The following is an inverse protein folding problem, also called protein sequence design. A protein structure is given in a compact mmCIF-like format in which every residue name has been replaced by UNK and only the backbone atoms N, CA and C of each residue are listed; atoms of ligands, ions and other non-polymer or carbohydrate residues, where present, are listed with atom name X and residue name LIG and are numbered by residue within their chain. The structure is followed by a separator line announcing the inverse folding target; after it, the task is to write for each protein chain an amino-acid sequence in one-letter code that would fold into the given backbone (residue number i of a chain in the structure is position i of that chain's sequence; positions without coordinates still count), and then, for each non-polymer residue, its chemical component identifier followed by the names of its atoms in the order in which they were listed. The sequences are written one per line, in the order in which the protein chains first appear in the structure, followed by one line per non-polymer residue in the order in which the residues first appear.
data_IF_124634529058
#
_entry.id   IF_124634529058
#
_cell.length_a   1.000
_cell.length_b   1.000
_cell.length_c   1.000
_cell.angle_alpha   90.00
_cell.angle_beta   90.00
_cell.angle_gamma   90.00
#
_symmetry.space_group_name_H-M   'P 1'
#
loop_
_entity.id
_entity.type
_entity.pdbx_description
1 polymer ?
#
# COMPACT_ATOMS: atom_id res chain seq x y z
N UNK A 1 9.26 6.28 -42.68
CA UNK A 1 8.63 6.77 -41.62
C UNK A 1 9.08 5.78 -41.38
N UNK A 2 9.92 5.79 -39.94
CA UNK A 2 10.50 5.33 -38.73
C UNK A 2 9.73 4.60 -38.24
N UNK A 3 9.35 3.28 -38.19
CA UNK A 3 9.63 2.33 -37.06
C UNK A 3 9.86 2.57 -35.19
N UNK A 4 9.15 4.02 -35.07
CA UNK A 4 9.42 3.99 -32.90
C UNK A 4 9.03 2.59 -32.62
N UNK A 5 10.18 1.67 -32.78
CA UNK A 5 10.36 0.86 -31.77
C UNK A 5 10.12 0.95 -30.38
N UNK A 6 9.17 0.53 -29.82
CA UNK A 6 8.22 0.96 -28.78
C UNK A 6 8.83 0.11 -27.68
N UNK A 7 10.30 0.80 -26.94
CA UNK A 7 11.29 0.00 -26.26
C UNK A 7 10.34 0.23 -25.04
N UNK A 8 9.28 -0.32 -24.46
CA UNK A 8 8.36 -0.56 -23.02
C UNK A 8 9.58 -0.51 -22.56
N UNK A 9 9.81 0.62 -21.07
CA UNK A 9 10.54 0.50 -20.35
C UNK A 9 9.88 -0.45 -19.02
N UNK A 10 9.02 -0.58 -18.93
CA UNK A 10 7.96 -1.73 -18.18
C UNK A 10 8.50 -3.23 -18.26
N UNK A 11 8.98 -3.83 -17.54
CA UNK A 11 9.56 -4.85 -17.83
C UNK A 11 8.51 -5.91 -16.30
N UNK A 12 8.30 -7.38 -16.35
CA UNK A 12 7.68 -8.45 -15.39
C UNK A 12 8.69 -7.74 -14.44
N UNK A 13 8.10 -7.82 -12.64
CA UNK A 13 8.84 -7.42 -11.72
C UNK A 13 9.20 -8.84 -10.92
N UNK A 14 10.55 -8.87 -11.01
CA UNK A 14 10.99 -10.35 -10.20
C UNK A 14 11.37 -9.64 -8.57
N UNK A 15 10.85 -10.64 -7.59
CA UNK A 15 10.96 -10.78 -6.61
C UNK A 15 11.41 -12.16 -5.69
N UNK A 16 12.62 -12.27 -5.34
CA UNK A 16 13.13 -13.52 -5.19
C UNK A 16 13.08 -14.15 -6.39
N UNK A 17 12.43 -15.55 -6.06
CA UNK A 17 12.06 -16.71 -7.51
C UNK A 17 11.35 -16.24 -7.53
N UNK A 18 10.24 -15.40 -7.29
CA UNK A 18 8.48 -15.09 -8.11
C UNK A 18 8.72 -13.35 -8.99
N UNK A 19 8.00 -14.33 -10.39
CA UNK A 19 8.16 -13.46 -11.59
C UNK A 19 6.26 -12.77 -11.62
N UNK A 20 6.87 -11.81 -11.39
CA UNK A 20 5.17 -11.26 -11.00
C UNK A 20 5.11 -10.24 -12.32
N UNK A 21 4.05 -10.66 -13.23
CA UNK A 21 3.73 -10.29 -14.37
C UNK A 21 3.58 -9.04 -14.82
N UNK A 22 2.70 -8.66 -13.84
CA UNK A 22 2.82 -6.87 -13.84
C UNK A 22 3.39 -5.93 -13.22
N UNK A 23 4.50 -5.14 -13.33
CA UNK A 23 4.92 -4.60 -12.20
C UNK A 23 4.63 -3.46 -11.27
N UNK A 24 2.93 -3.88 -10.94
CA UNK A 24 2.09 -2.67 -10.04
C UNK A 24 2.03 -3.79 -8.91
N UNK A 25 2.40 -2.95 -7.74
CA UNK A 25 1.97 -2.86 -6.20
C UNK A 25 0.83 -2.46 -5.94
N UNK A 26 -0.90 -2.87 -5.43
CA UNK A 26 -1.41 -2.09 -5.32
C UNK A 26 -1.00 -2.11 -3.82
N UNK A 27 -1.24 -0.66 -3.47
CA UNK A 27 -0.69 0.19 -1.95
C UNK A 27 -1.73 -0.27 -0.72
N UNK A 28 -1.58 -0.94 0.29
CA UNK A 28 -1.72 -1.12 1.51
C UNK A 28 -2.61 0.15 2.10
N UNK A 29 -4.17 0.38 1.91
CA UNK A 29 -4.97 1.55 2.71
C UNK A 29 -6.07 0.83 3.08
N UNK A 30 -5.82 1.44 4.88
CA UNK A 30 -6.16 0.97 5.88
C UNK A 30 -7.69 2.13 5.86
N UNK A 31 -8.64 2.19 6.42
CA UNK A 31 -9.23 0.89 7.57
C UNK A 31 -10.41 0.57 5.94
N UNK A 32 -10.25 -0.95 5.83
CA UNK A 32 -11.35 -1.16 4.93
C UNK A 32 -11.55 -0.88 3.55
N UNK A 33 -10.28 -0.28 2.76
CA UNK A 33 -10.60 0.65 1.96
C UNK A 33 -9.92 -0.94 0.78
N UNK A 34 -8.57 -1.54 1.51
CA UNK A 34 -8.20 -2.66 0.57
C UNK A 34 -8.33 -3.95 1.18
N UNK A 35 -8.89 -4.66 1.13
CA UNK A 35 -9.16 -6.03 2.04
C UNK A 35 -9.36 -7.06 0.84
N UNK A 36 -9.74 -8.33 1.15
CA UNK A 36 -9.75 -9.45 -0.14
C UNK A 36 -10.09 -9.38 -1.36
N UNK A 37 -11.33 -8.31 -1.45
CA UNK A 37 -11.76 -7.85 -2.90
C UNK A 37 -10.70 -6.84 -3.89
N UNK A 38 -10.82 -6.06 -3.35
CA UNK A 38 -9.16 -5.17 -3.95
C UNK A 38 -7.99 -6.14 -4.38
N UNK A 39 -7.18 -6.59 -3.33
CA UNK A 39 -6.30 -7.60 -3.12
C UNK A 39 -6.37 -8.53 -4.38
N UNK A 40 -6.97 -9.34 -4.00
CA UNK A 40 -7.14 -10.47 -4.84
C UNK A 40 -7.39 -10.31 -6.22
N UNK A 41 -8.59 -9.12 -6.14
CA UNK A 41 -7.93 -8.88 -8.03
C UNK A 41 -7.14 -8.62 -8.59
N UNK A 42 -6.41 -7.20 -8.08
CA UNK A 42 -5.06 -7.09 -8.39
C UNK A 42 -4.61 -8.53 -8.64
N UNK A 43 -4.02 -9.31 -7.83
CA UNK A 43 -3.34 -10.54 -7.87
C UNK A 43 -3.68 -10.94 -8.82
N UNK A 44 -4.94 -11.78 -9.07
CA UNK A 44 -5.55 -12.66 -9.82
C UNK A 44 -5.19 -11.58 -11.72
N UNK A 45 -4.92 -10.51 -11.89
CA UNK A 45 -4.64 -9.85 -12.83
C UNK A 45 -3.29 -9.64 -12.69
N UNK A 46 -2.06 -10.36 -12.01
CA UNK A 46 -1.02 -10.48 -12.14
C UNK A 46 0.05 -9.23 -11.41
N UNK A 47 -0.28 -8.78 -10.64
CA UNK A 47 -0.09 -7.68 -9.88
C UNK A 47 0.34 -8.35 -8.09
N UNK A 48 1.04 -6.99 -7.63
CA UNK A 48 1.18 -7.70 -6.11
C UNK A 48 -0.36 -7.17 -5.47
N UNK A 49 -0.81 -7.36 -4.67
CA UNK A 49 -2.29 -7.04 -4.12
C UNK A 49 -2.12 -7.07 -2.60
N UNK A 50 -2.43 -5.81 -1.28
CA UNK A 50 -1.92 -5.91 -0.56
C UNK A 50 -3.01 -5.64 0.27
N UNK A 51 -3.15 -6.55 1.15
CA UNK A 51 -4.66 -6.05 2.30
C UNK A 51 -3.91 -5.16 3.59
N UNK A 52 -4.64 -4.10 3.70
CA UNK A 52 -4.09 -3.31 4.75
C UNK A 52 -4.83 -3.95 6.16
N UNK A 53 -3.94 -4.34 7.27
CA UNK A 53 -4.15 -4.63 8.49
C UNK A 53 -4.77 -3.81 9.46
N UNK A 54 -4.89 -2.78 9.03
CA UNK A 54 -4.78 -1.10 10.13
C UNK A 54 -6.53 -1.42 9.97
N UNK A 55 -6.74 -1.90 11.59
CA UNK A 55 -8.16 -2.15 12.08
C UNK A 55 -9.21 -3.25 11.29
N UNK A 56 -8.62 -3.98 10.63
CA UNK A 56 -9.24 -5.05 9.43
C UNK A 56 -10.46 -6.23 10.02
N UNK A 57 -10.26 -6.08 11.44
CA UNK A 57 -11.58 -6.84 11.81
C UNK A 57 -12.68 -6.05 12.34
N UNK A 58 -12.63 -4.59 11.35
CA UNK A 58 -13.51 -3.09 12.54
C UNK A 58 -15.26 -3.71 12.17
N UNK A 59 -15.51 -4.82 11.23
CA UNK A 59 -16.80 -5.18 10.39
C UNK A 59 -17.40 -6.79 11.72
N UNK A 60 -16.31 -7.11 12.67
CA UNK A 60 -17.03 -7.89 13.49
C UNK A 60 -17.31 -7.35 14.67
N UNK A 61 -18.34 -8.46 14.85
CA UNK A 61 -19.49 -7.68 16.21
C UNK A 61 -18.68 -7.34 17.36
N UNK A 62 -17.78 -8.28 17.39
CA UNK A 62 -16.95 -7.97 18.85
C UNK A 62 -15.52 -7.44 18.85
N UNK A 63 -15.99 -6.04 17.85
CA UNK A 63 -14.93 -5.11 17.54
C UNK A 63 -14.51 -4.47 18.82
N UNK A 64 -15.29 -3.96 19.32
CA UNK A 64 -15.24 -2.69 20.34
C UNK A 64 -15.20 -3.60 21.33
N UNK A 65 -14.97 -4.77 21.84
CA UNK A 65 -14.77 -5.58 22.90
C UNK A 65 -13.47 -6.19 23.04
N UNK A 66 -13.19 -6.38 21.63
CA UNK A 66 -11.13 -7.28 21.54
C UNK A 66 -11.20 -6.37 20.49
N UNK A 67 -10.50 -5.14 19.86
CA UNK A 67 -10.16 -5.06 18.59
C UNK A 67 -8.75 -6.11 17.98
N UNK A 68 -8.14 -5.91 18.46
CA UNK A 68 -6.76 -6.85 18.61
C UNK A 68 -7.00 -8.11 17.68
N UNK A 69 -7.67 -8.77 18.97
CA UNK A 69 -8.06 -10.04 18.75
C UNK A 69 -9.02 -10.33 17.35
N UNK A 70 -9.70 -9.32 17.12
CA UNK A 70 -11.19 -9.63 16.00
C UNK A 70 -9.97 -8.68 14.45
N UNK A 71 -8.94 -8.03 15.13
CA UNK A 71 -8.07 -7.79 13.95
C UNK A 71 -7.01 -9.39 13.48
N UNK A 72 -6.63 -9.82 14.40
CA UNK A 72 -5.61 -10.71 14.17
C UNK A 72 -6.77 -11.71 13.70
N UNK A 73 -7.83 -12.25 13.73
CA UNK A 73 -8.54 -13.54 13.15
C UNK A 73 -9.06 -12.89 11.16
N UNK A 74 -9.23 -11.55 11.50
CA UNK A 74 -9.60 -11.34 9.98
C UNK A 74 -8.30 -11.05 9.03
N UNK A 75 -7.18 -10.74 9.20
CA UNK A 75 -5.69 -10.71 8.48
C UNK A 75 -6.00 -12.63 8.11
N UNK A 76 -5.78 -13.66 8.72
CA UNK A 76 -6.29 -14.77 8.39
C UNK A 76 -6.93 -15.08 7.23
N UNK A 77 -8.26 -14.52 7.67
CA UNK A 77 -9.51 -14.95 6.78
C UNK A 77 -9.39 -14.20 5.53
N UNK A 78 -8.56 -12.43 5.44
CA UNK A 78 -8.78 -11.94 4.25
C UNK A 78 -7.70 -12.50 3.47
N UNK A 79 -6.41 -13.02 3.86
CA UNK A 79 -5.93 -13.42 3.39
C UNK A 79 -6.19 -14.87 2.35
N UNK A 80 -7.06 -15.45 3.28
CA UNK A 80 -7.52 -16.49 2.26
C UNK A 80 -8.67 -16.42 1.65
N UNK A 81 -9.49 -14.90 1.63
CA UNK A 81 -10.34 -14.72 0.85
C UNK A 81 -9.36 -14.32 -0.63
N UNK A 82 -9.20 -13.74 -0.41
CA UNK A 82 -8.18 -13.24 -1.57
C UNK A 82 -7.31 -13.92 -2.29
N UNK A 83 -6.84 -15.58 -1.61
CA UNK A 83 -6.47 -16.64 -2.50
C UNK A 83 -7.49 -17.43 -3.08
N UNK A 84 -9.11 -17.43 -2.69
CA UNK A 84 -10.12 -17.90 -3.07
C UNK A 84 -10.33 -17.27 -4.54
N UNK A 85 -10.20 -15.71 -4.65
CA UNK A 85 -10.71 -14.89 -5.62
C UNK A 85 -9.76 -14.97 -6.95
N UNK A 86 -8.20 -14.96 -6.64
CA UNK A 86 -7.87 -15.78 -7.09
C UNK A 86 -7.70 -17.55 -8.08
N UNK A 87 -8.18 -18.20 -7.63
CA UNK A 87 -8.22 -19.47 -7.96
C UNK A 87 -9.45 -19.13 -8.50
N UNK A 88 -10.41 -18.40 -8.14
CA UNK A 88 -11.82 -18.14 -9.28
C UNK A 88 -11.58 -18.16 -10.35
N UNK A 89 -11.39 -17.08 -10.44
CA UNK A 89 -11.00 -15.93 -11.53
C UNK A 89 -9.75 -16.51 -12.52
N UNK A 90 -9.19 -17.75 -12.23
CA UNK A 90 -8.32 -18.66 -12.79
C UNK A 90 -8.66 -19.43 -13.66
N UNK A 91 -9.98 -20.10 -12.79
CA UNK A 91 -10.80 -20.90 -13.53
C UNK A 91 -11.35 -20.70 -14.51
N UNK A 92 -12.26 -19.33 -14.38
CA UNK A 92 -13.07 -18.57 -15.16
C UNK A 92 -12.76 -18.49 -16.23
N UNK A 93 -11.22 -18.12 -16.49
CA UNK A 93 -10.40 -17.93 -17.91
C UNK A 93 -10.26 -18.89 -17.93
N UNK A 94 -10.04 -19.94 -17.72
CA UNK A 94 -9.57 -21.42 -18.71
C UNK A 94 -10.78 -22.27 -18.90
N UNK A 95 -11.70 -21.79 -18.31
CA UNK A 95 -13.07 -22.63 -19.06
C UNK A 95 -13.03 -23.64 -18.50
N UNK A 96 -12.25 -24.35 -17.39
CA UNK A 96 -12.56 -25.31 -17.04
C UNK A 96 -11.64 -27.06 -17.72
N UNK A 97 -11.11 -26.18 -19.08
CA UNK A 97 -10.28 -27.17 -19.64
C UNK A 97 -8.57 -26.45 -19.23
N UNK A 98 -8.00 -27.67 -19.20
CA UNK A 98 -6.43 -27.34 -19.87
C UNK A 98 -6.32 -27.45 -20.93
N UNK A 99 -6.88 -26.25 -21.95
CA UNK A 99 -6.18 -26.59 -23.59
C UNK A 99 -4.69 -25.76 -23.61
N UNK A 100 -3.41 -26.43 -23.75
CA UNK A 100 -2.40 -26.09 -24.05
C UNK A 100 -2.24 -24.91 -24.59
N UNK A 101 -1.98 -23.56 -25.02
CA UNK A 101 -1.50 -22.68 -25.64
C UNK A 101 -2.82 -21.46 -25.54
N UNK A 102 -3.75 -21.53 -24.37
CA UNK A 102 -4.43 -20.09 -24.23
C UNK A 102 -4.10 -19.46 -23.09
N UNK A 103 -3.98 -18.16 -23.13
CA UNK A 103 -2.91 -17.19 -22.46
C UNK A 103 -3.53 -17.12 -20.83
N UNK A 104 -2.86 -18.44 -19.83
CA UNK A 104 -3.11 -18.74 -19.03
C UNK A 104 -2.01 -17.34 -18.41
N UNK A 105 -2.47 -16.74 -17.81
CA UNK A 105 -1.66 -15.64 -17.06
C UNK A 105 -1.10 -16.28 -16.05
N UNK A 106 -0.24 -16.05 -15.46
CA UNK A 106 0.12 -16.25 -14.21
C UNK A 106 -0.43 -15.30 -13.12
N UNK A 107 -1.05 -15.54 -12.24
CA UNK A 107 -1.45 -14.73 -11.19
C UNK A 107 -0.21 -13.93 -10.45
N UNK A 108 -0.09 -12.72 -9.75
CA UNK A 108 0.81 -12.38 -9.02
C UNK A 108 1.02 -12.74 -7.10
N UNK A 109 1.51 -12.04 -6.39
CA UNK A 109 1.02 -12.38 -5.16
C UNK A 109 -0.02 -11.61 -4.29
N UNK A 110 -0.08 -11.86 -2.95
CA UNK A 110 -1.24 -11.22 -1.91
C UNK A 110 -0.09 -11.22 -0.87
N UNK A 111 0.10 -9.74 -0.28
CA UNK A 111 0.67 -9.31 0.24
C UNK A 111 -0.01 -8.70 1.43
N UNK A 112 0.67 -8.38 2.62
CA UNK A 112 -0.07 -7.32 3.74
C UNK A 112 0.90 -5.87 3.91
N UNK A 113 -0.04 -4.75 4.13
CA UNK A 113 0.50 -3.94 4.84
C UNK A 113 0.58 -3.82 6.62
N UNK A 114 1.27 -3.67 6.95
CA UNK A 114 1.17 -3.59 8.30
C UNK A 114 2.54 -2.28 8.85
N UNK A 115 1.68 -1.63 9.55
CA UNK A 115 2.26 -0.16 9.92
C UNK A 115 3.31 -0.41 11.09
N UNK A 116 3.85 -0.40 11.38
CA UNK A 116 5.43 -0.58 12.56
C UNK A 116 4.45 0.25 13.40
N UNK A 117 3.81 1.45 13.72
CA UNK A 117 3.62 2.40 15.02
C UNK A 117 1.82 1.22 15.38
N UNK A 118 1.60 0.39 14.80
CA UNK A 118 0.29 -0.50 15.24
C UNK A 118 1.05 -1.13 16.51
N UNK A 119 -0.11 -1.28 17.48
CA UNK A 119 -0.03 -1.85 18.23
C UNK A 119 -0.21 -3.37 18.86
N UNK A 120 0.38 -3.45 19.24
CA UNK A 120 1.08 -5.05 18.86
C UNK A 120 1.54 -5.68 17.86
N UNK A 121 2.32 -4.81 16.78
CA UNK A 121 2.90 -5.23 15.66
C UNK A 121 3.69 -6.28 15.13
N UNK A 122 4.35 -7.13 16.50
CA UNK A 122 4.84 -8.44 16.20
C UNK A 122 3.37 -9.57 16.28
N UNK A 123 2.59 -9.20 16.58
CA UNK A 123 1.68 -10.26 16.50
C UNK A 123 0.82 -9.78 14.91
N UNK A 124 0.58 -8.98 14.42
CA UNK A 124 -0.43 -9.03 13.04
C UNK A 124 0.97 -9.38 12.37
N UNK A 125 2.36 -9.27 12.19
CA UNK A 125 3.47 -10.22 11.60
C UNK A 125 3.23 -11.35 11.32
N UNK A 126 3.18 -11.89 13.02
CA UNK A 126 3.54 -13.35 13.22
C UNK A 126 1.78 -14.04 12.35
N UNK A 127 0.76 -13.21 12.75
CA UNK A 127 -0.50 -13.71 12.51
C UNK A 127 -0.47 -13.81 10.72
N UNK A 128 -0.07 -12.44 10.15
CA UNK A 128 0.34 -12.34 8.57
C UNK A 128 1.14 -13.55 7.86
N UNK A 129 1.87 -14.05 8.94
CA UNK A 129 2.90 -14.90 8.23
C UNK A 129 2.74 -16.68 8.15
N UNK A 130 1.86 -16.24 9.32
CA UNK A 130 1.25 -18.16 9.93
C UNK A 130 0.27 -18.19 8.76
N UNK A 131 -0.13 -16.80 8.09
CA UNK A 131 -1.48 -17.34 7.12
C UNK A 131 -0.61 -17.22 5.78
N UNK A 132 0.27 -17.63 6.08
CA UNK A 132 0.77 -17.79 4.56
C UNK A 132 1.08 -16.45 3.67
N UNK A 133 1.00 -15.11 4.02
CA UNK A 133 0.94 -13.92 3.29
C UNK A 133 2.60 -13.94 2.62
N UNK A 134 2.37 -14.11 0.91
CA UNK A 134 3.47 -14.03 0.43
C UNK A 134 4.56 -12.89 0.77
N UNK A 135 4.59 -12.15 0.76
CA UNK A 135 5.32 -10.46 1.11
C UNK A 135 4.46 -9.83 2.25
N UNK A 136 5.42 -9.30 3.33
CA UNK A 136 4.68 -8.27 4.33
C UNK A 136 5.73 -6.66 3.90
N UNK A 137 4.71 -6.08 3.65
CA UNK A 137 5.09 -4.50 3.38
C UNK A 137 5.03 -3.66 4.46
N UNK A 138 6.27 -3.19 5.36
CA UNK A 138 5.71 -2.77 6.47
C UNK A 138 6.53 -1.32 6.93
N UNK A 139 6.05 -0.33 6.83
CA UNK A 139 6.51 1.53 6.86
C UNK A 139 5.43 2.38 8.13
N UNK A 140 5.28 3.46 8.46
CA UNK A 140 4.88 4.31 9.45
C UNK A 140 5.71 3.77 10.92
N UNK A 141 7.01 4.10 10.21
CA UNK A 141 8.23 4.12 11.23
C UNK A 141 9.49 2.99 10.68
N UNK A 142 10.46 2.43 11.02
CA UNK A 142 11.58 1.77 10.65
C UNK A 142 11.23 0.21 11.36
N UNK A 143 10.50 -0.78 10.48
CA UNK A 143 10.51 -2.73 10.72
C UNK A 143 11.99 -3.33 10.88
N UNK A 144 12.43 -3.06 12.56
CA UNK A 144 13.62 -2.94 12.69
C UNK A 144 13.83 -4.51 13.06
N UNK A 145 12.68 -5.24 13.59
CA UNK A 145 12.58 -6.72 13.81
C UNK A 145 12.01 -7.66 12.88
N UNK A 146 11.59 -7.04 11.70
CA UNK A 146 10.56 -7.89 10.66
C UNK A 146 11.27 -9.07 10.13
N UNK A 147 12.48 -9.04 9.78
CA UNK A 147 13.11 -10.31 9.90
C UNK A 147 13.01 -11.25 10.90
N UNK A 148 13.52 -10.94 11.67
CA UNK A 148 13.68 -11.91 13.07
C UNK A 148 11.97 -12.44 13.09
N UNK A 149 10.83 -11.84 13.16
CA UNK A 149 9.70 -12.15 13.00
C UNK A 149 8.68 -13.44 12.24
N UNK A 150 9.60 -13.38 10.75
CA UNK A 150 9.18 -13.98 10.17
C UNK A 150 10.49 -15.27 9.55
N UNK A 151 11.33 -15.24 10.25
CA UNK A 151 12.76 -16.29 9.87
C UNK A 151 12.06 -17.92 9.82
N UNK A 152 10.55 -18.35 10.26
CA UNK A 152 10.60 -19.28 10.14
C UNK A 152 9.07 -19.60 9.22
N UNK A 153 8.79 -18.52 8.40
CA UNK A 153 8.08 -18.40 7.37
C UNK A 153 8.58 -18.32 6.03
N UNK A 154 8.04 -18.60 4.72
CA UNK A 154 8.57 -18.13 3.50
C UNK A 154 8.06 -16.81 3.12
N UNK A 155 7.60 -16.19 3.74
CA UNK A 155 7.10 -14.50 3.95
C UNK A 155 8.18 -13.87 2.95
N UNK A 156 8.26 -13.03 2.15
CA UNK A 156 9.19 -12.42 1.77
C UNK A 156 8.73 -10.48 2.57
N UNK A 157 9.79 -9.75 2.54
CA UNK A 157 10.06 -8.67 3.58
C UNK A 157 9.90 -7.43 2.99
N UNK A 158 9.09 -6.60 2.80
CA UNK A 158 9.95 -5.20 2.20
C UNK A 158 9.24 -3.77 3.22
N UNK A 159 10.49 -3.06 3.54
CA UNK A 159 10.37 -1.97 4.10
C UNK A 159 9.71 -1.34 3.30
N UNK A 160 9.07 0.23 3.82
CA UNK A 160 8.87 1.41 2.82
C UNK A 160 9.50 1.82 3.24
N UNK A 161 10.16 3.10 2.46
CA UNK A 161 11.00 4.25 2.94
C UNK A 161 11.40 5.43 2.54
N UNK A 162 11.41 6.48 2.96
CA UNK A 162 11.07 7.91 2.23
C UNK A 162 12.49 8.96 1.92
N UNK A 163 13.78 8.25 2.56
CA UNK A 163 14.95 8.69 2.63
C UNK A 163 16.06 7.74 2.37
N UNK A 164 17.33 8.18 1.42
CA UNK A 164 18.37 7.16 1.68
C UNK A 164 18.73 6.87 2.84
N UNK A 165 18.60 7.95 3.93
CA UNK A 165 19.14 7.71 5.23
C UNK A 165 18.50 6.31 5.56
N UNK A 166 16.92 6.47 5.88
CA UNK A 166 16.21 5.51 6.42
C UNK A 166 16.41 3.92 5.64
N UNK A 167 16.93 3.54 4.16
CA UNK A 167 17.17 2.79 3.77
C UNK A 167 18.33 1.77 4.21
N UNK A 168 19.42 2.77 4.38
CA UNK A 168 20.77 3.14 4.56
C UNK A 168 20.85 2.10 6.51
N UNK A 169 20.14 2.86 6.92
CA UNK A 169 19.91 2.49 8.71
C UNK A 169 19.13 0.87 8.66
N UNK A 170 17.88 0.58 7.96
CA UNK A 170 17.30 -0.28 8.22
C UNK A 170 18.45 -1.71 7.27
N UNK A 171 18.64 -1.33 6.54
CA UNK A 171 19.56 -2.59 5.32
C UNK A 171 21.15 -3.02 6.43
N UNK A 172 21.83 -1.82 7.13
CA UNK A 172 22.61 -2.01 7.90
C UNK A 172 22.81 -2.67 9.38
N UNK A 173 21.56 -2.10 9.67
CA UNK A 173 20.75 -2.92 11.08
C UNK A 173 20.51 -4.29 11.07
N UNK A 174 19.60 -4.95 9.88
CA UNK A 174 19.25 -6.09 9.53
C UNK A 174 20.54 -6.72 8.84
N UNK A 175 21.67 -6.64 7.93
CA UNK A 175 22.23 -6.86 7.99
C UNK A 175 23.44 -7.57 9.29
N UNK A 176 23.54 -6.82 10.11
CA UNK A 176 24.61 -6.74 11.06
C UNK A 176 23.59 -7.42 12.21
N UNK A 177 22.45 -7.60 12.07
CA UNK A 177 21.82 -8.13 13.44
C UNK A 177 21.25 -9.19 13.03
N UNK A 178 20.88 -9.78 11.72
CA UNK A 178 19.83 -11.52 11.20
C UNK A 178 20.55 -11.59 9.94
N UNK A 179 21.89 -11.41 9.69
CA UNK A 179 22.31 -11.28 8.09
C UNK A 179 21.47 -11.77 7.07
N UNK A 180 20.33 -10.62 7.02
CA UNK A 180 19.54 -10.64 6.42
C UNK A 180 18.97 -9.41 5.53
N UNK A 181 19.09 -9.62 3.65
CA UNK A 181 18.34 -8.17 3.26
C UNK A 181 17.08 -8.56 2.82
N UNK A 182 16.38 -7.20 2.28
CA UNK A 182 14.96 -6.88 2.14
C UNK A 182 15.14 -7.86 0.99
N UNK A 183 13.73 -8.03 0.59
CA UNK A 183 13.33 -9.01 -0.93
C UNK A 183 13.38 -7.76 -1.53
N UNK A 184 12.36 -6.95 -1.50
CA UNK A 184 11.95 -5.83 -1.82
C UNK A 184 12.03 -3.96 -1.02
N UNK A 185 12.35 -3.14 -2.09
CA UNK A 185 12.28 -2.00 -0.97
C UNK A 185 10.81 -1.18 -1.60
N UNK A 186 10.39 -0.52 -1.15
CA UNK A 186 9.36 0.61 -1.52
C UNK A 186 9.44 2.35 -0.80
N UNK A 187 9.93 3.20 -2.24
CA UNK A 187 10.36 4.20 -1.80
C UNK A 187 8.60 5.04 -1.99
N UNK A 188 8.96 5.77 -0.53
CA UNK A 188 7.23 6.62 -0.47
C UNK A 188 7.44 7.88 -0.90
N UNK A 189 6.96 8.54 -2.12
CA UNK A 189 7.41 10.25 -1.87
C UNK A 189 6.24 10.97 -1.78
N UNK A 190 6.33 12.22 -2.21
CA UNK A 190 6.07 12.90 -0.96
C UNK A 190 4.21 12.97 -1.90
N UNK A 191 4.50 12.86 -2.45
CA UNK A 191 2.59 12.88 -3.43
C UNK A 191 1.83 11.57 -3.29
N UNK A 192 2.32 10.33 -2.22
CA UNK A 192 1.55 9.89 -1.39
C UNK A 192 0.25 10.09 -0.85
N UNK A 193 -0.28 9.53 -0.34
CA UNK A 193 -1.45 9.64 0.25
C UNK A 193 -1.76 9.01 1.51
N UNK A 194 -2.36 9.35 2.41
CA UNK A 194 -2.36 8.77 3.91
C UNK A 194 -1.37 9.56 4.79
N UNK A 195 -0.64 8.65 5.57
CA UNK A 195 0.66 8.97 6.26
C UNK A 195 1.82 9.42 6.01
N UNK A 196 2.23 10.33 5.52
CA UNK A 196 3.86 10.79 4.82
C UNK A 196 4.65 10.58 5.53
N UNK A 197 5.92 10.13 5.25
CA UNK A 197 7.73 10.72 5.85
C UNK A 197 7.71 11.75 5.45
N UNK A 198 7.37 12.85 5.77
CA UNK A 198 7.89 13.77 5.79
C UNK A 198 7.59 15.07 6.04
N UNK A 199 8.26 16.30 6.80
CA UNK A 199 7.90 17.43 7.38
C UNK A 199 6.82 18.34 6.70
N UNK A 200 5.86 18.62 7.39
CA UNK A 200 4.90 19.24 6.79
C UNK A 200 5.33 20.40 6.14
N UNK A 201 6.38 20.93 6.45
CA UNK A 201 7.03 22.58 5.41
C UNK A 201 7.78 21.71 4.42
N UNK A 202 7.88 20.46 3.91
CA UNK A 202 8.51 20.09 2.94
C UNK A 202 7.37 19.60 2.00
N UNK A 203 6.23 19.42 2.62
CA UNK A 203 4.95 19.14 1.18
C UNK A 203 3.95 19.98 0.74
N UNK A 204 4.58 21.79 1.52
CA UNK A 204 4.09 23.02 0.96
C UNK A 204 5.01 23.11 -0.74
N UNK A 205 5.87 22.68 -0.39
CA UNK A 205 7.29 22.98 -1.29
C UNK A 205 7.90 22.11 -1.89
N UNK A 206 6.96 20.73 -2.54
CA UNK A 206 7.19 19.39 -2.96
C UNK A 206 8.63 19.65 -4.07
N UNK A 207 8.73 20.49 -4.99
CA UNK A 207 9.23 20.89 -5.84
C UNK A 207 10.74 21.00 -5.72
N UNK A 208 10.90 21.97 -4.06
CA UNK A 208 12.17 22.34 -3.27
C UNK A 208 13.08 20.57 -2.88
N UNK A 209 12.19 19.76 -2.83
CA UNK A 209 12.76 18.25 -2.79
C UNK A 209 13.70 17.60 -3.65
N UNK A 210 13.50 17.98 -5.07
CA UNK A 210 14.95 17.32 -5.74
C UNK A 210 14.27 15.70 -5.50
N UNK A 211 13.29 15.14 -5.31
CA UNK A 211 12.97 14.10 -4.95
C UNK A 211 13.55 13.01 -5.85
N UNK A 212 13.45 13.22 -6.98
CA UNK A 212 14.43 12.08 -8.02
C UNK A 212 15.66 11.77 -8.02
N UNK A 213 15.90 12.83 -7.46
CA UNK A 213 17.95 12.51 -7.02
C UNK A 213 17.54 11.24 -6.08
N UNK A 214 16.58 11.80 -4.83
CA UNK A 214 16.65 10.95 -3.98
C UNK A 214 16.02 9.35 -3.85
N UNK A 215 15.41 9.60 -4.78
CA UNK A 215 15.20 7.85 -5.75
C UNK A 215 16.07 7.32 -6.22
N UNK A 216 16.78 7.95 -7.37
CA UNK A 216 18.23 7.37 -7.39
C UNK A 216 19.18 6.77 -7.10
N UNK A 217 19.54 7.90 -5.75
CA UNK A 217 20.40 7.58 -4.73
C UNK A 217 19.81 6.16 -3.82
N UNK A 218 18.84 6.28 -3.59
CA UNK A 218 17.82 4.94 -2.96
C UNK A 218 18.26 3.80 -4.00
N UNK A 219 17.82 3.97 -5.36
CA UNK A 219 18.04 2.63 -6.44
C UNK A 219 19.31 2.39 -6.25
N UNK A 220 20.49 3.01 -6.31
CA UNK A 220 21.86 2.81 -6.63
C UNK A 220 22.21 2.60 -5.39
N UNK A 221 22.14 3.12 -4.56
CA UNK A 221 22.39 1.86 -2.57
C UNK A 221 21.91 0.53 -2.82
N UNK A 222 20.68 0.75 -3.07
CA UNK A 222 19.70 -0.82 -2.66
C UNK A 222 20.29 -1.32 -4.18
N UNK A 223 20.63 -0.99 -4.97
CA UNK A 223 21.52 -2.33 -6.01
C UNK A 223 23.20 -2.27 -5.63
N UNK A 224 23.68 -1.59 -5.20
CA UNK A 224 25.21 -1.77 -4.66
C UNK A 224 25.11 -2.79 -3.64
N UNK A 225 24.33 -2.63 -2.56
CA UNK A 225 24.39 -3.80 -1.30
C UNK A 225 23.80 -4.61 -1.46
N UNK A 226 22.48 -5.10 -2.57
CA UNK A 226 22.31 -6.22 -3.62
C UNK A 226 23.48 -7.01 -4.23
N UNK A 227 24.18 -6.11 -4.86
CA UNK A 227 25.09 -6.89 -5.76
C UNK A 227 26.22 -7.34 -4.90
N UNK A 228 26.79 -6.59 -3.82
CA UNK A 228 27.73 -7.11 -2.89
C UNK A 228 27.70 -8.65 -2.29
N UNK A 229 25.86 -8.76 -1.85
CA UNK A 229 25.61 -9.89 -1.55
C UNK A 229 25.04 -11.02 -2.23
N UNK A 230 24.97 -10.87 -3.79
CA UNK A 230 24.89 -11.88 -5.08
C UNK A 230 22.82 -11.86 -4.69
N UNK A 231 22.62 -11.15 -4.44
CA UNK A 231 21.09 -10.90 -4.27
C UNK A 231 20.06 -9.32 -5.01
N UNK A 232 19.21 -9.86 -5.97
CA UNK A 232 18.48 -8.41 -6.55
C UNK A 232 17.47 -8.23 -5.46
N UNK A 233 17.34 -6.96 -5.69
CA UNK A 233 16.49 -6.41 -4.53
C UNK A 233 15.72 -4.78 -4.94
N UNK A 234 14.85 -5.47 -6.11
CA UNK A 234 13.81 -4.92 -6.29
C UNK A 234 13.41 -3.56 -5.90
N UNK A 235 13.15 -1.97 -6.75
CA UNK A 235 12.64 -0.97 -6.02
C UNK A 235 11.83 -0.92 -6.49
N UNK A 236 10.64 -0.28 -5.77
CA UNK A 236 9.24 -0.07 -5.81
C UNK A 236 9.21 1.31 -5.49
N UNK A 237 8.96 2.12 -6.63
CA UNK A 237 8.22 3.87 -6.09
C UNK A 237 7.27 4.10 -6.24
N UNK A 238 6.17 4.66 -4.96
CA UNK A 238 5.19 4.74 -4.73
C UNK A 238 5.10 6.34 -4.80
N UNK A 239 3.97 6.84 -4.72
CA UNK A 239 3.44 8.21 -4.47
C UNK A 239 3.10 9.10 -6.05
N UNK A 240 1.92 9.74 -6.16
CA UNK A 240 1.69 10.53 -7.44
C UNK A 240 1.76 9.66 -9.02
N UNK A 241 1.20 8.13 -8.71
CA UNK A 241 1.43 7.69 -9.73
C UNK A 241 -0.09 7.19 -10.23
N UNK A 242 -0.39 7.37 -11.24
CA UNK A 242 -1.80 7.16 -11.66
C UNK A 242 -1.73 6.36 -13.33
N UNK A 243 -1.55 7.00 -14.65
CA UNK A 243 -1.05 6.36 -15.36
C UNK A 243 0.08 5.87 -15.54
N UNK A 244 -0.26 5.25 -16.93
CA UNK A 244 1.22 4.43 -17.02
C UNK A 244 2.45 5.57 -17.36
N UNK A 245 2.42 6.60 -17.79
CA UNK A 245 3.09 7.89 -18.40
C UNK A 245 4.15 8.02 -16.97
N UNK A 246 3.59 7.83 -15.82
CA UNK A 246 3.93 8.54 -14.58
C UNK A 246 4.56 7.36 -14.55
N UNK A 247 3.96 6.29 -14.44
CA UNK A 247 5.09 4.81 -14.28
C UNK A 247 6.16 4.75 -15.17
N UNK A 248 6.51 5.03 -16.18
CA UNK A 248 7.05 5.40 -17.34
C UNK A 248 8.52 5.96 -16.59
N UNK A 249 8.21 7.61 -16.09
CA UNK A 249 9.42 8.04 -15.09
C UNK A 249 10.15 7.40 -14.33
N UNK A 250 9.12 6.54 -13.25
CA UNK A 250 9.46 6.10 -12.23
C UNK A 250 10.58 4.67 -12.88
N UNK A 251 10.51 4.28 -14.02
CA UNK A 251 11.30 3.33 -14.73
C UNK A 251 12.47 4.16 -15.19
N UNK A 252 12.66 5.14 -15.48
CA UNK A 252 13.40 5.87 -16.21
C UNK A 252 14.67 6.32 -14.76
N UNK A 253 14.21 6.27 -13.74
CA UNK A 253 14.78 6.64 -12.28
C UNK A 253 15.30 5.20 -11.78
N UNK A 254 15.26 4.00 -12.69
CA UNK A 254 15.72 3.16 -12.36
C UNK A 254 14.80 2.26 -10.87
N UNK A 255 13.46 2.14 -11.49
CA UNK A 255 12.65 1.52 -10.51
C UNK A 255 12.09 0.98 -11.31
N UNK A 256 12.06 -0.71 -10.57
CA UNK A 256 11.51 -2.23 -11.01
C UNK A 256 10.35 -2.52 -11.14
N UNK A 257 9.56 -1.59 -10.47
CA UNK A 257 7.73 -1.29 -10.58
C UNK A 257 7.40 -0.16 -9.65
N UNK A 258 6.19 0.03 -9.84
CA UNK A 258 5.12 1.02 -9.23
C UNK A 258 4.51 0.49 -8.29
N UNK A 259 3.96 1.62 -6.94
CA UNK A 259 2.86 1.02 -5.92
C UNK A 259 2.14 2.19 -6.41
N UNK A 260 0.50 1.88 -6.95
CA UNK A 260 -0.26 2.59 -6.35
C UNK A 260 -1.40 2.29 -5.57
N UNK A 261 -2.31 3.34 -5.35
CA UNK A 261 -2.97 2.93 -4.40
C UNK A 261 -4.22 3.98 -4.81
N UNK A 262 -4.21 5.25 -5.09
CA UNK A 262 -5.51 6.40 -5.16
C UNK A 262 -6.52 5.61 -6.52
N UNK A 263 -5.91 5.22 -7.39
CA UNK A 263 -6.34 4.52 -8.54
C UNK A 263 -7.67 3.46 -8.23
N UNK A 264 -6.83 2.41 -7.70
CA UNK A 264 -7.40 1.85 -7.03
C UNK A 264 -8.54 1.84 -6.32
N UNK A 265 -8.69 2.95 -5.33
CA UNK A 265 -10.17 3.28 -4.86
C UNK A 265 -11.45 3.22 -5.23
N UNK A 266 -11.41 3.99 -6.73
CA UNK A 266 -12.66 3.89 -7.63
C UNK A 266 -12.30 3.12 -8.31
N UNK A 267 -12.18 1.77 -7.99
CA UNK A 267 -12.86 0.59 -8.48
C UNK A 267 -13.99 -0.20 -8.01
N UNK A 268 -14.64 -1.05 -8.71
CA UNK A 268 -15.64 -1.81 -8.53
C UNK A 268 -15.21 -3.00 -7.38
N UNK A 269 -14.05 -3.57 -7.40
CA UNK A 269 -13.31 -4.59 -6.70
C UNK A 269 -12.90 -3.80 -5.42
N UNK A 270 -12.80 -2.50 -5.10
CA UNK A 270 -12.49 -1.56 -3.99
C UNK A 270 -13.23 -2.14 -2.75
N UNK A 271 -12.80 -2.46 -1.65
CA UNK A 271 -13.61 -3.33 -0.25
C UNK A 271 -14.38 -1.59 0.33
N UNK A 272 -14.53 -0.32 -0.10
CA UNK A 272 -14.56 0.62 0.74
C UNK A 272 -16.44 1.04 -0.24
N UNK A 273 -17.39 1.53 0.42
CA UNK A 273 -18.89 1.91 0.20
C UNK A 273 -18.83 2.31 -1.20
N UNK A 274 -19.92 2.41 -1.72
CA UNK A 274 -19.83 3.47 -2.83
C UNK A 274 -19.57 5.31 -2.79
N UNK A 275 -20.36 5.33 -1.57
CA UNK A 275 -20.52 6.77 -0.87
C UNK A 275 -18.61 7.07 -1.13
N UNK A 276 -17.91 6.55 -0.39
CA UNK A 276 -16.44 6.71 -0.26
C UNK A 276 -15.96 6.95 -1.85
N UNK A 277 -15.91 5.72 -2.66
CA UNK A 277 -15.43 6.38 -4.02
C UNK A 277 -15.78 7.16 -4.44
N UNK A 278 -16.98 7.37 -4.38
CA UNK A 278 -17.70 9.05 -5.07
C UNK A 278 -16.93 9.58 -4.47
N UNK A 279 -16.61 10.26 -3.42
CA UNK A 279 -15.73 11.34 -2.44
C UNK A 279 -14.68 11.24 -3.51
N UNK A 280 -14.12 10.57 -4.14
CA UNK A 280 -12.69 11.01 -5.22
C UNK A 280 -13.00 11.26 -6.29
N UNK A 281 -14.36 10.72 -6.92
CA UNK A 281 -14.63 11.25 -8.25
C UNK A 281 -15.01 12.49 -8.26
N UNK A 282 -15.48 12.62 -7.32
CA UNK A 282 -15.95 14.12 -7.17
C UNK A 282 -15.10 15.20 -6.62
N UNK A 283 -13.80 14.65 -6.23
CA UNK A 283 -13.10 15.87 -6.00
C UNK A 283 -12.13 15.98 -6.36
N UNK A 284 -12.06 18.10 -6.52
CA UNK A 284 -11.06 19.11 -7.18
C UNK A 284 -9.65 18.73 -6.38
N UNK A 285 -8.93 19.36 -7.28
CA UNK A 285 -7.34 19.40 -6.95
C UNK A 285 -7.40 20.39 -5.54
N UNK A 286 -8.20 21.15 -5.61
CA UNK A 286 -7.91 21.85 -4.34
C UNK A 286 -8.70 21.54 -3.22
N UNK A 287 -9.37 20.39 -3.56
CA UNK A 287 -10.02 19.77 -1.81
C UNK A 287 -9.33 18.55 -1.37
N UNK A 288 -7.73 18.57 -1.98
CA UNK A 288 -6.56 17.95 -1.43
C UNK A 288 -6.01 18.68 -0.35
N UNK A 289 -6.42 18.40 0.96
CA UNK A 289 -5.05 19.11 1.59
C UNK A 289 -3.91 18.21 2.36
N UNK A 290 -2.91 18.76 3.60
CA UNK A 290 -1.88 18.44 4.40
C UNK A 290 -2.72 18.48 5.63
N UNK A 291 -3.01 17.16 6.04
CA UNK A 291 -3.87 17.07 7.17
C UNK A 291 -2.90 16.97 8.82
N UNK A 292 -2.92 17.28 9.93
CA UNK A 292 -2.08 16.79 11.07
C UNK A 292 -3.02 15.45 11.45
N UNK A 293 -1.92 15.04 11.62
CA UNK A 293 -2.76 12.95 11.75
C UNK A 293 -2.38 12.65 13.32
N UNK A 294 -3.46 11.95 14.49
CA UNK A 294 -3.27 11.47 15.41
C UNK A 294 -1.55 10.79 15.96
N UNK A 295 -1.38 10.08 14.67
CA UNK A 295 0.00 9.31 14.35
C UNK A 295 0.91 10.00 14.88
N UNK A 296 1.04 11.46 14.37
CA UNK A 296 2.14 12.07 14.74
C UNK A 296 2.53 12.77 13.36
N UNK A 297 2.17 12.12 12.63
CA UNK A 297 3.06 12.45 10.99
C UNK A 297 1.76 13.24 10.27
N UNK A 298 2.38 13.95 9.42
CA UNK A 298 1.32 14.42 8.47
C UNK A 298 0.45 13.60 7.71
N UNK A 299 -0.53 13.91 7.42
CA UNK A 299 -1.22 13.35 6.07
C UNK A 299 -1.76 13.91 4.79
N UNK A 300 -1.85 13.38 3.91
CA UNK A 300 -2.87 13.77 2.89
C UNK A 300 -4.44 13.45 2.80
N UNK A 301 -5.71 14.34 2.55
CA UNK A 301 -6.56 13.88 2.76
C UNK A 301 -7.51 14.82 2.01
N UNK A 302 -8.74 14.51 1.85
CA UNK A 302 -9.86 15.10 1.16
C UNK A 302 -10.35 16.50 2.34
N UNK A 303 -10.31 17.49 1.99
CA UNK A 303 -10.57 18.61 2.97
C UNK A 303 -12.35 18.67 2.82
N UNK A 304 -12.77 17.52 3.35
CA UNK A 304 -14.31 17.78 3.89
C UNK A 304 -14.55 18.36 5.34
N UNK A 305 -15.86 18.31 5.88
CA UNK A 305 -16.64 18.59 6.76
C UNK A 305 -15.45 18.07 7.85
N UNK A 306 -15.43 16.94 7.84
CA UNK A 306 -14.92 16.49 9.39
C UNK A 306 -13.41 17.06 9.37
N UNK A 307 -12.40 17.39 8.25
CA UNK A 307 -10.94 17.58 8.49
C UNK A 307 -11.39 19.08 8.75
N UNK A 308 -12.23 19.65 8.30
CA UNK A 308 -11.99 21.32 8.47
C UNK A 308 -12.94 21.97 10.06
N UNK A 309 -13.73 20.88 10.94
CA UNK A 309 -14.05 20.33 11.63
C UNK A 309 -12.69 20.20 13.09
N UNK A 310 -12.45 18.98 12.65
CA UNK A 310 -10.94 18.61 13.34
C UNK A 310 -9.78 19.51 12.91
N UNK A 311 -9.49 20.84 12.36
CA UNK A 311 -8.49 21.70 12.69
C UNK A 311 -9.10 22.82 13.52
N UNK A 312 -10.16 22.63 14.35
CA UNK A 312 -10.60 23.98 14.90
C UNK A 312 -10.59 23.69 16.23
N UNK A 313 -11.31 21.95 16.43
CA UNK A 313 -11.63 21.51 17.94
C UNK A 313 -11.42 20.38 18.14
N UNK A 314 -11.30 19.79 18.96
CA UNK A 314 -11.28 18.40 19.45
C UNK A 314 -12.68 17.37 19.27
N UNK A 315 -12.40 16.42 18.13
CA UNK A 315 -13.55 15.44 18.21
C UNK A 315 -13.80 14.60 19.07
N UNK A 316 -14.65 13.99 19.87
CA UNK A 316 -15.08 13.49 20.80
C UNK A 316 -15.00 11.47 20.68
N UNK A 317 -15.21 11.11 20.64
CA UNK A 317 -14.87 9.51 20.28
C UNK A 317 -15.41 8.86 21.42
N UNK A 318 -15.81 7.34 21.52
CA UNK A 318 -16.53 6.47 22.10
C UNK A 318 -15.71 5.72 23.01
N UNK A 319 -14.45 5.87 22.84
CA UNK A 319 -13.41 4.62 23.39
C UNK A 319 -12.23 4.77 22.69
N UNK A 320 -11.50 4.05 22.70
CA UNK A 320 -9.69 3.30 22.25
C UNK A 320 -9.81 1.78 21.66
N UNK A 321 -9.62 1.88 20.55
CA UNK A 321 -9.75 0.60 19.61
C UNK A 321 -8.30 0.25 19.71
N UNK A 322 -7.72 0.32 20.65
CA UNK A 322 -6.23 0.07 20.63
C UNK A 322 -5.29 0.25 19.03
N UNK A 323 -5.40 0.92 18.52
CA UNK A 323 -4.67 1.04 17.09
C UNK A 323 -3.24 1.41 17.04
N UNK A 324 -2.70 2.35 17.40
CA UNK A 324 -1.87 3.40 17.77
C UNK A 324 -0.88 3.24 19.03
N UNK A 325 0.31 2.93 19.33
CA UNK A 325 1.03 1.92 20.16
C UNK A 325 1.48 3.57 20.75
N UNK A 326 1.65 4.83 20.26
CA UNK A 326 1.97 5.95 20.82
C UNK A 326 0.86 6.47 21.07
N UNK A 327 -0.35 6.66 20.97
CA UNK A 327 -1.53 7.09 21.14
C UNK A 327 -2.19 7.40 22.23
N UNK A 328 -2.19 8.58 22.90
CA UNK A 328 -3.13 9.18 23.73
C UNK A 328 -4.47 9.74 24.07
N UNK A 329 -5.15 8.83 23.96
CA UNK A 329 -6.24 8.83 23.62
C UNK A 329 -7.36 10.66 24.41
N UNK A 330 -6.68 10.62 25.30
CA UNK A 330 -7.04 11.68 26.00
C UNK A 330 -6.44 13.10 25.25
N UNK A 331 -5.54 12.89 24.77
CA UNK A 331 -4.61 14.44 23.98
C UNK A 331 -4.77 14.38 22.55
N UNK A 332 -5.63 13.83 21.78
CA UNK A 332 -5.47 13.04 20.45
C UNK A 332 -6.83 14.64 19.78
N UNK A 333 -6.65 14.72 18.99
CA UNK A 333 -7.99 15.59 18.19
C UNK A 333 -8.90 14.92 17.91
N UNK A 334 -8.72 13.62 17.76
CA UNK A 334 -9.63 12.84 17.66
C UNK A 334 -9.52 10.99 17.15
N UNK A 335 -9.95 10.47 17.38
CA UNK A 335 -9.85 8.96 16.95
C UNK A 335 -10.08 8.59 15.69
N UNK A 336 -8.27 8.32 15.37
CA UNK A 336 -8.33 8.30 13.45
C UNK A 336 -8.63 6.91 13.06
N UNK A 337 -9.36 5.80 14.55
CA UNK A 337 -10.03 4.67 13.97
C UNK A 337 -11.52 5.07 13.64
N UNK A 338 -12.11 5.62 14.16
CA UNK A 338 -13.87 5.97 14.37
C UNK A 338 -13.57 7.01 12.84
N UNK A 339 -12.69 8.01 12.65
CA UNK A 339 -12.66 8.71 11.42
C UNK A 339 -12.69 7.99 10.24
N UNK A 340 -11.91 6.99 10.30
CA UNK A 340 -11.25 5.87 9.01
C UNK A 340 -12.93 4.87 8.50
N UNK A 341 -13.15 4.52 9.82
CA UNK A 341 -14.88 3.21 9.83
C UNK A 341 -15.39 4.03 9.33
N UNK A 342 -15.81 5.70 10.06
CA UNK A 342 -16.84 6.43 9.69
C UNK A 342 -16.74 6.75 7.82
N UNK A 343 -15.68 7.33 7.45
CA UNK A 343 -15.34 7.30 6.15
C UNK A 343 -15.56 6.01 5.24
N UNK A 344 -14.77 5.05 5.54
CA UNK A 344 -15.43 3.86 4.71
C UNK A 344 -16.42 2.85 4.30
N UNK A 345 -17.37 3.24 5.53
CA UNK A 345 -18.53 2.78 5.34
C UNK A 345 -19.49 3.93 4.85
N UNK A 346 -19.12 4.88 4.52
CA UNK A 346 -20.33 5.76 3.89
C UNK A 346 -20.58 7.20 4.61
N UNK A 347 -20.31 7.51 5.73
CA UNK A 347 -20.47 8.60 6.58
C UNK A 347 -19.16 9.27 6.49
N UNK A 348 -18.77 9.31 4.95
CA UNK A 348 -17.60 10.78 4.75
C UNK A 348 -17.36 11.94 5.05
N UNK A 349 -18.43 12.83 5.36
CA UNK A 349 -18.47 13.88 6.06
C UNK A 349 -18.69 13.99 7.46
N UNK A 350 -18.33 12.84 8.30
CA UNK A 350 -17.73 12.31 9.96
C UNK A 350 -16.77 11.43 9.79
N UNK A 351 -15.72 11.61 8.47
CA UNK A 351 -15.20 10.78 8.83
C UNK A 351 -13.65 11.51 8.02
N UNK A 352 -12.11 10.72 7.86
CA UNK A 352 -11.27 11.18 7.40
C UNK A 352 -11.19 10.46 6.02
N UNK A 353 -10.88 11.09 5.17
CA UNK A 353 -10.45 10.19 3.37
C UNK A 353 -9.64 10.64 3.30
N UNK A 354 -8.35 9.58 3.68
CA UNK A 354 -7.04 9.34 3.02
C UNK A 354 -7.33 9.86 1.39
N UNK A 355 -6.35 10.55 1.02
CA UNK A 355 -5.90 10.40 -0.83
C UNK A 355 -4.29 11.06 -1.17
N UNK A 356 -4.35 10.55 -2.34
CA UNK A 356 -2.99 10.72 -2.72
C UNK A 356 -2.63 12.03 -3.55
N UNK A 357 -2.00 12.79 -3.99
CA UNK A 357 -2.03 14.01 -4.64
C UNK A 357 -2.88 14.12 -5.94
N UNK A 358 -2.75 13.19 -6.49
CA UNK A 358 -3.45 12.87 -8.03
C UNK A 358 -5.08 12.27 -7.53
N UNK A 359 -6.06 12.44 -6.76
CA UNK A 359 -6.88 11.69 -6.59
C UNK A 359 -7.92 12.52 -7.03
N UNK A 360 -7.92 14.11 -7.89
CA UNK A 360 -8.87 14.46 -8.58
C UNK A 360 -8.70 14.09 -10.08
N UNK A 361 -7.73 13.31 -10.22
CA UNK A 361 -8.13 12.95 -11.74
C UNK A 361 -9.29 11.53 -11.67
N UNK A 362 -9.61 11.06 -10.68
CA UNK A 362 -10.81 9.88 -11.02
C UNK A 362 -11.78 10.47 -11.48
N UNK A 363 -12.58 10.20 -12.44
CA UNK A 363 -13.89 10.48 -13.15
C UNK A 363 -14.80 9.74 -13.13
N UNK A 364 -14.70 8.52 -12.69
CA UNK A 364 -15.33 7.23 -12.40
C UNK A 364 -14.97 6.20 -12.16
N UNK A 365 -15.71 4.97 -12.29
CA UNK A 365 -15.48 3.55 -11.70
C UNK A 365 -14.81 2.87 -12.20
N UNK A 366 -13.96 2.24 -12.25
CA UNK A 366 -12.92 1.35 -12.91
C UNK A 366 -12.73 0.12 -12.78
N UNK A 367 -12.67 -0.96 -13.89
CA UNK A 367 -12.66 -2.45 -13.37
C UNK A 367 -10.90 -2.29 -13.25
N UNK A 368 -10.70 -3.19 -12.14
CA UNK A 368 -8.92 -3.87 -11.95
C UNK A 368 -8.47 -4.00 -13.00
N UNK A 369 -9.13 -4.94 -13.31
CA UNK A 369 -8.33 -5.55 -14.91
C UNK A 369 -8.18 -4.44 -16.07
N UNK A 370 -9.37 -3.41 -16.38
CA UNK A 370 -9.09 -2.40 -16.68
C UNK A 370 -7.44 -1.52 -16.67
N UNK A 371 -7.16 -1.29 -15.80
CA UNK A 371 -5.97 -0.62 -14.82
C UNK A 371 -5.00 -1.69 -15.26
N UNK A 372 -5.11 -2.71 -14.90
CA UNK A 372 -3.26 -3.14 -14.92
C UNK A 372 -3.43 -3.47 -16.11
N UNK A 373 -4.04 -3.32 -17.14
CA UNK A 373 -4.19 -4.16 -19.03
C UNK A 373 -3.26 -2.51 -19.43
N UNK A 374 -3.36 -1.51 -18.76
CA UNK A 374 -2.29 -0.24 -18.97
C UNK A 374 -0.71 -0.64 -18.44
N UNK A 375 -0.32 -1.51 -17.48
CA UNK A 375 0.58 -1.26 -16.58
C UNK A 375 1.47 -2.65 -17.69
N UNK A 376 0.60 -3.45 -18.48
CA UNK A 376 1.55 -4.74 -19.12
C UNK A 376 2.61 -4.46 -19.50
N UNK A 377 3.85 -5.71 -19.48
CA UNK A 377 5.20 -4.67 -20.00
C UNK A 377 4.55 -5.31 -21.81
N UNK A 378 5.30 -4.57 -22.75
CA UNK A 378 4.74 -5.08 -24.54
C UNK A 378 5.77 -6.02 -24.61
N UNK A 379 5.68 -7.58 -24.40
CA UNK A 379 6.35 -8.19 -25.41
C UNK A 379 7.14 -8.21 -26.53
#
# INVERSE_FOLDING_TARGET
MEEKMNNSLLKPLKIGDYLVPVPVVQGGMGVGVSLSGLAGAVAACGGVGIISTAQIGFRDKGFDANPIGCNLRAVKEEINKAREIVRKWQCDVTGGVETGEGHSRKPGLIGVNIMVATKKYEEYVKAAAEAGADIIISGAGLPMTLPELVKKAKTMIAPIVSSLKSVQVIIKYWLKKYDRLPDMVVIEGPLAGGHLGFQARQLENIEELHYEEEIRRIVDYVGECGGTHGKDIPVIVAGGIYTREDAEKSFALGASGVQMATRFVTTYECDASAAYKNTYIRAQKEDIAIVKSPVGMPGRALANSFVKRAAKERIPHNGCHNCIATCRPDQTPYCITEALIHAVEGNVEQGLVFCGANAYRAQRLEHVADIMKEFEPVL
#
